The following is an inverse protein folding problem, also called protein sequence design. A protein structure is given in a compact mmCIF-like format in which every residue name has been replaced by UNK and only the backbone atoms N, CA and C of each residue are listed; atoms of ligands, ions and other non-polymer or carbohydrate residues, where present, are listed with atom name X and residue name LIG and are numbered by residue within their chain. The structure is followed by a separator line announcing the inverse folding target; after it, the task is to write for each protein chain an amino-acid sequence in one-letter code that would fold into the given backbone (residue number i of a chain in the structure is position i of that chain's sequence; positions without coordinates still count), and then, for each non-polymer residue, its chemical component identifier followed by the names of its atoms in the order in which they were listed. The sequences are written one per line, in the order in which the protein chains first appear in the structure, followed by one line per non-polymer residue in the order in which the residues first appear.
data_IF_721862108681
#
_entry.id   IF_721862108681
#
_cell.length_a   1.000
_cell.length_b   1.000
_cell.length_c   1.000
_cell.angle_alpha   90.00
_cell.angle_beta   90.00
_cell.angle_gamma   90.00
#
_symmetry.space_group_name_H-M   'P 1'
#
loop_
_entity.id
_entity.type
_entity.pdbx_description
1 polymer ?
#
# COMPACT_ATOMS: atom_id res chain seq x y z
N UNK A 1 5.29 -79.63 29.08
CA UNK A 1 5.24 -78.58 27.75
C UNK A 1 4.62 -77.69 28.36
N UNK A 2 5.68 -76.32 28.57
CA UNK A 2 4.67 -74.98 28.80
C UNK A 2 5.01 -74.36 27.92
N UNK A 3 3.76 -73.49 27.32
CA UNK A 3 4.73 -72.48 26.12
C UNK A 3 5.04 -71.12 26.50
N UNK A 4 6.37 -70.89 25.62
CA UNK A 4 6.23 -69.45 25.76
C UNK A 4 5.72 -69.07 25.08
N UNK A 5 5.12 -67.39 25.10
CA UNK A 5 4.21 -66.50 24.58
C UNK A 5 5.72 -65.61 24.16
N UNK A 6 5.99 -64.99 22.98
CA UNK A 6 6.90 -63.94 22.87
C UNK A 6 6.01 -62.50 22.47
N UNK A 7 5.97 -61.61 23.57
CA UNK A 7 5.60 -60.19 23.24
C UNK A 7 6.06 -59.39 22.43
N UNK A 8 5.85 -58.98 21.21
CA UNK A 8 6.63 -58.22 20.38
C UNK A 8 5.91 -56.71 20.67
N UNK A 9 6.56 -55.86 21.01
CA UNK A 9 6.29 -54.66 21.74
C UNK A 9 6.33 -53.52 19.94
N UNK A 10 5.25 -53.22 19.79
CA UNK A 10 5.39 -52.02 18.77
C UNK A 10 5.82 -51.02 19.45
N UNK A 11 6.90 -50.50 19.12
CA UNK A 11 7.55 -48.90 19.47
C UNK A 11 6.68 -48.25 18.58
N UNK A 12 5.81 -47.43 18.84
CA UNK A 12 4.64 -46.39 18.15
C UNK A 12 5.45 -45.23 18.36
N UNK A 13 6.13 -44.76 17.33
CA UNK A 13 6.98 -43.16 17.00
C UNK A 13 6.27 -42.39 16.14
N UNK A 14 5.52 -41.89 17.38
CA UNK A 14 5.16 -40.80 17.18
C UNK A 14 6.15 -39.77 16.65
N UNK A 15 5.54 -39.36 15.03
CA UNK A 15 6.59 -38.39 15.06
C UNK A 15 6.40 -36.90 15.87
N UNK A 16 7.46 -36.09 16.05
CA UNK A 16 7.51 -35.14 17.03
C UNK A 16 7.72 -34.01 15.80
N UNK A 17 6.26 -33.39 15.53
CA UNK A 17 5.84 -32.03 15.19
C UNK A 17 6.59 -30.55 15.92
N UNK A 18 7.81 -30.92 15.51
CA UNK A 18 8.58 -29.19 15.23
C UNK A 18 7.64 -28.34 14.47
N UNK A 19 7.27 -27.15 15.63
CA UNK A 19 6.62 -26.26 15.47
C UNK A 19 7.71 -25.38 15.01
N UNK A 20 8.11 -24.40 13.87
CA UNK A 20 8.82 -23.40 13.47
C UNK A 20 7.84 -22.32 13.90
N UNK A 21 8.69 -21.69 14.73
CA UNK A 21 7.07 -20.15 15.04
C UNK A 21 7.73 -18.76 13.92
N UNK A 22 8.25 -18.91 13.18
CA UNK A 22 8.74 -17.77 12.68
C UNK A 22 8.35 -15.82 12.92
N UNK A 23 9.26 -15.30 13.06
CA UNK A 23 8.94 -14.10 13.87
C UNK A 23 8.47 -13.31 12.38
N UNK A 24 7.31 -12.03 12.76
CA UNK A 24 7.16 -11.52 11.44
C UNK A 24 7.61 -10.01 12.09
N UNK A 25 8.47 -9.59 10.83
CA UNK A 25 9.01 -8.42 10.74
C UNK A 25 8.47 -7.52 9.96
N UNK A 26 8.09 -6.34 10.47
CA UNK A 26 7.50 -5.32 9.51
C UNK A 26 8.54 -4.47 9.05
N UNK A 27 8.52 -3.94 7.62
CA UNK A 27 9.10 -2.60 7.19
C UNK A 27 8.79 -1.82 6.86
N UNK A 28 8.80 -0.58 7.08
CA UNK A 28 8.29 0.97 6.22
C UNK A 28 9.33 1.35 4.86
N UNK A 29 8.20 1.24 3.90
CA UNK A 29 8.74 2.34 2.36
C UNK A 29 8.65 3.43 2.78
N UNK A 30 9.66 4.54 3.06
CA UNK A 30 9.11 6.08 3.04
C UNK A 30 8.73 6.36 1.97
N UNK A 31 7.90 7.75 1.37
CA UNK A 31 7.61 8.22 0.09
C UNK A 31 8.74 8.57 -0.43
N UNK A 32 9.89 8.71 0.23
CA UNK A 32 11.33 9.54 -0.16
C UNK A 32 12.12 8.13 -0.74
N UNK A 33 11.91 6.63 -0.66
CA UNK A 33 12.59 5.37 -0.72
C UNK A 33 12.96 5.28 -2.54
N UNK A 34 14.11 5.12 -2.76
CA UNK A 34 14.71 5.05 -3.70
C UNK A 34 14.17 3.28 -4.62
N UNK A 35 13.61 2.93 -3.70
CA UNK A 35 12.79 1.57 -3.85
C UNK A 35 11.00 1.74 -4.48
N UNK A 36 11.03 3.02 -4.55
CA UNK A 36 9.53 3.83 -5.38
C UNK A 36 9.85 3.78 -6.62
N UNK A 37 8.21 3.85 -7.57
CA UNK A 37 8.57 3.91 -8.76
C UNK A 37 7.18 4.95 -9.35
N UNK A 38 7.45 5.69 -9.17
CA UNK A 38 6.45 7.32 -9.13
C UNK A 38 6.50 7.64 -10.93
N UNK A 39 5.37 6.81 -11.71
CA UNK A 39 4.87 7.15 -13.05
C UNK A 39 3.77 7.90 -13.36
N UNK A 40 3.53 8.60 -14.44
CA UNK A 40 4.95 9.50 -14.93
C UNK A 40 5.57 10.38 -13.88
N UNK A 41 6.87 10.60 -13.60
CA UNK A 41 7.38 11.15 -12.99
C UNK A 41 7.14 12.40 -12.56
N UNK A 42 6.52 13.32 -13.70
CA UNK A 42 5.97 14.94 -13.41
C UNK A 42 4.78 14.86 -12.60
N UNK A 43 3.85 13.61 -12.73
CA UNK A 43 2.94 13.37 -12.23
C UNK A 43 2.74 12.83 -10.93
N UNK A 44 3.90 13.62 -10.23
CA UNK A 44 3.81 13.52 -8.83
C UNK A 44 4.55 14.48 -8.38
N UNK A 45 3.90 14.89 -7.47
CA UNK A 45 4.92 16.14 -6.59
C UNK A 45 5.39 15.59 -5.24
N UNK A 46 6.55 15.82 -5.46
CA UNK A 46 7.20 15.72 -4.03
C UNK A 46 7.17 16.71 -3.30
N UNK A 47 7.12 16.46 -1.98
CA UNK A 47 6.64 17.79 -0.91
C UNK A 47 8.09 18.41 -0.19
N UNK A 48 9.15 17.67 -1.06
CA UNK A 48 10.42 18.05 -0.54
C UNK A 48 10.78 19.33 -1.77
N UNK A 49 10.15 19.36 -2.56
CA UNK A 49 10.60 20.28 -4.01
C UNK A 49 9.64 21.46 -3.73
N UNK A 50 9.47 22.64 -4.09
CA UNK A 50 8.69 23.96 -4.68
C UNK A 50 7.40 23.71 -5.22
N UNK A 51 6.40 23.42 -5.06
CA UNK A 51 5.33 23.60 -6.16
C UNK A 51 4.44 24.54 -5.73
N UNK A 52 4.49 25.66 -6.73
CA UNK A 52 3.64 26.94 -6.31
C UNK A 52 2.59 26.74 -6.78
N UNK A 53 2.49 26.43 -7.55
CA UNK A 53 0.52 25.39 -8.17
C UNK A 53 0.23 24.46 -7.38
N UNK A 54 0.81 24.33 -6.33
CA UNK A 54 -0.08 22.57 -5.55
C UNK A 54 -0.75 23.59 -4.95
N UNK A 55 -2.21 22.78 -4.78
CA UNK A 55 -2.78 23.21 -2.91
C UNK A 55 -2.86 22.58 -2.01
N UNK A 56 -2.08 21.13 -2.34
CA UNK A 56 -1.50 19.96 -1.34
C UNK A 56 -1.10 20.31 -0.17
N UNK A 57 -1.22 20.74 1.30
CA UNK A 57 -0.32 20.99 1.85
C UNK A 57 -0.56 20.93 3.69
N UNK A 58 -0.37 19.24 3.87
CA UNK A 58 -0.46 18.84 4.98
C UNK A 58 0.79 18.86 6.04
N UNK A 59 0.22 19.61 6.99
CA UNK A 59 1.57 19.52 8.11
C UNK A 59 2.72 18.32 8.34
N UNK A 60 3.79 18.77 7.70
CA UNK A 60 4.78 17.79 7.53
C UNK A 60 4.83 16.92 8.69
N UNK A 61 5.02 17.46 10.14
CA UNK A 61 5.05 17.31 11.30
C UNK A 61 4.27 15.90 11.71
N UNK A 62 2.88 15.74 11.28
CA UNK A 62 1.94 14.90 11.31
C UNK A 62 1.94 13.42 10.00
N UNK A 63 3.07 14.15 9.12
CA UNK A 63 3.35 12.87 7.95
C UNK A 63 4.43 11.59 8.52
N UNK A 64 4.49 10.83 7.84
CA UNK A 64 5.53 9.41 8.13
C UNK A 64 6.81 10.05 7.87
N UNK A 65 7.62 10.20 8.71
CA UNK A 65 9.09 10.94 8.38
C UNK A 65 9.10 12.05 7.62
N UNK A 66 8.18 12.58 7.91
CA UNK A 66 8.11 14.28 7.70
C UNK A 66 7.81 13.98 5.52
N UNK A 67 7.37 13.65 5.31
CA UNK A 67 7.51 13.71 3.82
C UNK A 67 6.11 12.98 2.94
N UNK A 68 5.59 13.78 2.16
CA UNK A 68 4.73 13.06 0.82
C UNK A 68 4.86 13.09 -0.46
N UNK A 69 4.15 11.97 -1.36
CA UNK A 69 4.31 12.64 -2.74
C UNK A 69 2.56 12.39 -3.00
N UNK A 70 2.65 13.73 -3.67
CA UNK A 70 1.13 13.58 -3.94
C UNK A 70 0.99 14.14 -5.46
N UNK A 71 -0.26 13.44 -6.07
CA UNK A 71 -0.40 13.19 -7.29
C UNK A 71 -1.98 13.62 -7.57
N UNK A 72 -2.27 14.39 -8.77
CA UNK A 72 -3.81 14.52 -8.82
C UNK A 72 -4.10 14.00 -10.26
N UNK A 73 -5.51 13.31 -9.87
CA UNK A 73 -5.61 12.85 -11.43
C UNK A 73 -7.23 13.60 -11.98
N UNK A 74 -6.83 13.82 -12.90
CA UNK A 74 -7.88 14.43 -13.72
C UNK A 74 -8.95 14.05 -14.90
N UNK A 75 -10.54 14.17 -14.71
CA UNK A 75 -11.37 13.44 -15.54
C UNK A 75 -11.42 14.30 -17.07
N UNK A 76 -10.16 15.20 -17.43
CA UNK A 76 -10.08 15.67 -18.86
C UNK A 76 -10.48 14.83 -19.74
N UNK A 77 -11.08 15.56 -20.94
CA UNK A 77 -11.78 14.88 -22.03
C UNK A 77 -10.30 15.04 -23.04
N UNK A 78 -9.59 13.99 -23.14
CA UNK A 78 -7.61 13.59 -23.45
C UNK A 78 -7.27 13.28 -22.73
N UNK A 79 -7.85 12.90 -21.06
CA UNK A 79 -6.98 12.50 -20.39
C UNK A 79 -6.79 10.41 -20.61
N UNK A 80 -7.74 10.28 -21.87
CA UNK A 80 -7.52 8.98 -22.04
C UNK A 80 -6.37 8.27 -22.84
N UNK A 81 -5.56 9.22 -23.26
CA UNK A 81 -3.88 9.20 -23.53
C UNK A 81 -3.19 9.54 -22.76
N UNK A 82 -3.43 10.24 -21.41
CA UNK A 82 -2.63 10.02 -20.39
C UNK A 82 -2.38 9.05 -19.41
N UNK A 83 -0.72 8.54 -18.75
CA UNK A 83 -1.35 7.26 -18.34
C UNK A 83 -1.31 7.89 -16.90
N UNK A 84 -2.23 7.74 -16.27
CA UNK A 84 -2.70 7.20 -14.73
C UNK A 84 -1.87 6.92 -14.28
N UNK A 85 -1.68 8.26 -12.95
CA UNK A 85 -0.48 8.57 -11.82
C UNK A 85 -0.41 7.23 -11.35
N UNK A 86 0.58 6.59 -10.86
CA UNK A 86 0.90 5.24 -10.16
C UNK A 86 2.15 5.73 -9.63
N UNK A 87 2.18 4.90 -8.61
CA UNK A 87 3.42 4.18 -7.13
C UNK A 87 3.88 2.83 -7.10
N UNK A 88 4.87 2.56 -7.13
CA UNK A 88 5.07 1.04 -7.28
C UNK A 88 6.19 0.33 -6.53
N UNK A 89 6.15 -1.12 -5.85
CA UNK A 89 7.23 -0.92 -4.90
C UNK A 89 7.33 -2.37 -5.50
N UNK A 90 9.03 -3.24 -5.35
CA UNK A 90 8.54 -4.37 -5.30
C UNK A 90 9.00 -4.72 -3.40
N UNK A 91 8.07 -5.81 -3.21
CA UNK A 91 8.52 -6.17 -1.60
C UNK A 91 8.45 -7.81 -1.73
N UNK A 92 9.35 -8.57 -0.53
CA UNK A 92 9.30 -9.99 -0.31
C UNK A 92 8.69 -9.95 0.85
N UNK A 93 7.16 -10.50 1.15
CA UNK A 93 6.62 -10.42 2.30
C UNK A 93 5.53 -11.53 2.14
N UNK A 94 4.53 -11.37 3.00
CA UNK A 94 3.25 -11.92 3.55
C UNK A 94 2.09 -11.10 3.49
N UNK A 95 2.87 -9.92 3.89
CA UNK A 95 1.58 -8.65 3.90
C UNK A 95 1.67 -7.25 3.55
N UNK A 96 0.89 -6.24 3.18
CA UNK A 96 1.01 -5.23 3.19
C UNK A 96 -0.12 -4.36 3.54
N UNK A 97 0.30 -3.33 3.88
CA UNK A 97 -0.51 -1.85 4.38
C UNK A 97 0.22 -0.24 3.90
N UNK A 98 -0.71 0.55 3.29
CA UNK A 98 -0.62 1.22 2.32
C UNK A 98 -0.87 2.69 3.30
N UNK A 99 -0.18 3.56 3.49
CA UNK A 99 -0.41 4.44 4.20
C UNK A 99 -0.89 5.88 3.26
N UNK A 100 -2.04 6.50 3.16
CA UNK A 100 -1.96 7.64 2.93
C UNK A 100 -2.47 8.80 3.97
N UNK A 101 -2.35 10.23 3.19
CA UNK A 101 -3.02 10.91 3.65
C UNK A 101 -3.87 11.37 3.25
N UNK A 102 -5.49 12.35 3.96
CA UNK A 102 -6.54 12.53 3.23
C UNK A 102 -6.72 13.31 3.16
N UNK A 103 -6.82 14.86 2.50
CA UNK A 103 -7.58 15.81 2.12
C UNK A 103 -8.96 15.93 2.54
N UNK A 104 -9.48 16.65 3.33
CA UNK A 104 -10.96 16.81 3.80
C UNK A 104 -12.02 18.15 3.15
N UNK A 105 -11.02 18.79 2.14
CA UNK A 105 -11.70 19.55 1.18
C UNK A 105 -12.07 19.36 0.26
N UNK A 106 -13.29 20.16 -0.23
CA UNK A 106 -14.36 19.85 -1.96
C UNK A 106 -12.97 20.73 -2.98
N UNK A 107 -11.88 21.97 -2.61
CA UNK A 107 -11.37 22.70 -3.39
C UNK A 107 -10.40 23.22 -2.37
N UNK A 108 -8.95 23.40 -3.10
CA UNK A 108 -7.65 23.42 -3.23
C UNK A 108 -7.00 23.13 -1.70
N UNK A 109 -7.24 21.52 -1.86
CA UNK A 109 -7.09 20.53 -3.01
C UNK A 109 -8.37 20.38 -3.15
N UNK A 110 -9.17 19.77 -4.39
CA UNK A 110 -10.17 18.55 -4.47
C UNK A 110 -9.90 17.25 -3.62
N UNK A 111 -10.26 16.79 -2.32
CA UNK A 111 -9.87 15.48 -1.30
C UNK A 111 -10.68 14.69 -1.94
N UNK A 112 -11.48 14.22 -3.10
CA UNK A 112 -11.66 13.35 -3.49
C UNK A 112 -10.52 12.01 -3.71
N UNK A 113 -11.06 11.02 -3.57
CA UNK A 113 -10.17 9.67 -3.58
C UNK A 113 -10.88 8.82 -4.08
N UNK A 114 -9.91 7.97 -4.48
CA UNK A 114 -10.16 7.35 -5.52
C UNK A 114 -9.01 6.41 -5.89
N UNK A 115 -8.46 5.28 -5.71
CA UNK A 115 -7.57 4.39 -5.50
C UNK A 115 -7.62 2.99 -6.59
N UNK A 116 -6.98 2.42 -6.65
CA UNK A 116 -7.16 0.55 -7.31
C UNK A 116 -5.78 0.37 -7.04
N UNK A 117 -6.03 -0.88 -6.39
CA UNK A 117 -4.55 -1.46 -5.94
C UNK A 117 -4.03 -2.75 -6.36
N UNK A 118 -2.88 -2.96 -7.06
CA UNK A 118 -2.83 -4.05 -7.33
C UNK A 118 -1.83 -4.78 -6.98
N UNK A 119 -1.08 -5.79 -6.50
CA UNK A 119 -0.47 -7.44 -6.72
C UNK A 119 -0.04 -7.90 -7.73
N UNK A 120 1.22 -8.02 -8.55
CA UNK A 120 1.43 -8.60 -9.80
C UNK A 120 0.69 -8.48 -10.70
N UNK A 121 -0.24 -7.01 -10.86
CA UNK A 121 -1.00 -6.95 -11.88
C UNK A 121 -2.38 -7.36 -12.04
N UNK A 122 -2.54 -7.90 -10.42
CA UNK A 122 -3.80 -8.48 -10.45
C UNK A 122 -4.58 -7.48 -9.83
N UNK A 123 -5.48 -6.37 -10.18
CA UNK A 123 -6.57 -6.25 -9.21
C UNK A 123 -6.83 -6.70 -7.98
N UNK A 124 -6.46 -5.94 -6.68
CA UNK A 124 -6.38 -6.79 -5.45
C UNK A 124 -7.14 -5.74 -4.21
N UNK A 125 -7.49 -4.28 -4.87
CA UNK A 125 -8.69 -3.58 -3.72
C UNK A 125 -8.58 -2.46 -4.55
N UNK A 126 -9.41 -1.48 -4.32
CA UNK A 126 -9.98 -0.20 -4.54
C UNK A 126 -10.18 0.58 -3.14
N UNK A 127 -10.05 1.82 -3.12
CA UNK A 127 -10.42 2.95 -2.15
C UNK A 127 -11.14 4.18 -2.69
N UNK A 128 -12.36 3.78 -2.28
CA UNK A 128 -12.60 5.41 -3.20
C UNK A 128 -13.55 6.21 -1.80
N UNK A 129 -13.82 7.53 -1.56
CA UNK A 129 -13.96 8.36 -0.64
C UNK A 129 -14.27 9.47 -1.14
N UNK A 130 -15.43 10.05 -1.01
CA UNK A 130 -15.76 11.21 -1.53
C UNK A 130 -15.81 12.57 -0.14
N UNK A 131 -15.00 13.38 0.00
CA UNK A 131 -14.16 14.18 0.78
C UNK A 131 -15.63 14.55 1.26
N UNK A 132 -15.44 14.64 2.71
CA UNK A 132 -16.39 15.48 3.70
C UNK A 132 -16.35 16.99 3.69
N UNK A 133 -15.83 17.98 3.17
CA UNK A 133 -15.87 19.17 2.54
C UNK A 133 -15.78 19.93 3.71
N UNK A 134 -14.82 19.41 5.08
CA UNK A 134 -14.59 20.48 5.82
C UNK A 134 -12.78 21.19 5.51
N UNK A 135 -12.24 21.93 6.17
CA UNK A 135 -10.86 21.92 6.53
C UNK A 135 -9.68 21.14 6.70
N UNK A 136 -8.69 20.96 6.35
CA UNK A 136 -7.55 20.43 7.12
C UNK A 136 -7.66 18.55 6.34
N UNK A 137 -6.59 17.82 7.37
CA UNK A 137 -5.98 16.62 6.39
C UNK A 137 -6.17 15.70 7.47
N UNK A 138 -6.75 14.20 7.10
CA UNK A 138 -6.62 13.21 8.09
C UNK A 138 -5.20 12.64 8.00
N UNK A 139 -4.62 11.80 8.92
CA UNK A 139 -2.84 11.28 8.59
C UNK A 139 -2.86 9.94 9.18
N UNK A 140 -2.01 9.49 9.01
CA UNK A 140 -1.76 7.59 8.92
C UNK A 140 -3.14 6.84 8.55
N UNK A 141 -3.80 6.88 7.34
CA UNK A 141 -4.94 6.24 6.91
C UNK A 141 -4.31 5.21 6.23
N UNK A 142 -4.71 3.95 6.61
CA UNK A 142 -4.29 3.18 5.83
C UNK A 142 -5.34 2.85 4.89
N UNK A 143 -5.06 2.90 3.57
CA UNK A 143 -6.12 3.18 2.36
C UNK A 143 -6.23 1.77 1.38
N UNK A 144 -5.16 0.62 2.06
CA UNK A 144 -5.39 -0.41 1.29
C UNK A 144 -4.18 -1.63 2.67
N UNK A 145 -5.03 -2.98 2.68
CA UNK A 145 -3.79 -3.55 3.74
C UNK A 145 -4.47 -5.03 3.03
N UNK A 146 -3.61 -5.94 2.78
CA UNK A 146 -3.76 -7.52 2.95
C UNK A 146 -2.86 -7.99 3.54
N UNK A 147 -3.40 -8.53 4.88
CA UNK A 147 -2.49 -9.76 5.65
C UNK A 147 -2.17 -11.36 5.19
N UNK A 148 -2.21 -11.69 4.21
CA UNK A 148 -2.51 -12.90 3.36
C UNK A 148 -2.27 -13.15 2.29
N UNK A 149 -0.65 -12.41 1.83
CA UNK A 149 -0.42 -12.46 0.67
C UNK A 149 0.43 -13.90 0.86
N UNK A 150 0.53 -14.69 -0.78
CA UNK A 150 1.62 -15.87 -0.94
C UNK A 150 3.11 -15.28 -0.11
N UNK A 151 4.04 -16.20 0.13
CA UNK A 151 5.33 -15.77 0.51
C UNK A 151 5.91 -15.59 -0.96
N UNK A 152 6.71 -14.81 -0.62
CA UNK A 152 7.79 -14.46 -2.05
C UNK A 152 7.83 -12.68 -2.17
N UNK A 153 8.55 -12.44 -3.43
CA UNK A 153 8.51 -11.19 -4.08
C UNK A 153 7.42 -11.04 -4.97
N UNK A 154 6.85 -9.88 -5.16
CA UNK A 154 5.59 -9.00 -5.28
C UNK A 154 5.93 -7.86 -5.87
N UNK A 155 5.34 -7.39 -6.80
CA UNK A 155 5.16 -5.85 -7.27
C UNK A 155 3.45 -5.55 -7.02
N UNK A 156 3.72 -4.42 -6.21
CA UNK A 156 2.74 -3.86 -5.53
C UNK A 156 2.54 -2.36 -6.29
N UNK A 157 1.45 -2.29 -6.69
CA UNK A 157 1.29 -0.90 -7.40
C UNK A 157 -0.28 -0.06 -6.73
N UNK A 158 -0.22 1.13 -6.48
CA UNK A 158 -1.32 2.16 -6.09
C UNK A 158 -1.26 2.93 -7.37
N UNK A 159 -2.51 2.82 -8.07
CA UNK A 159 -3.01 3.92 -9.17
C UNK A 159 -3.83 4.63 -8.45
N UNK A 160 -3.77 6.03 -8.93
CA UNK A 160 -4.64 7.00 -8.72
C UNK A 160 -5.64 7.84 -9.85
N UNK A 161 -6.85 7.09 -9.38
CA UNK A 161 -8.25 7.37 -10.36
C UNK A 161 -8.10 6.41 -11.45
N UNK A 162 -9.10 6.67 -12.60
CA UNK A 162 -10.07 5.35 -13.18
C UNK A 162 -9.99 6.39 -14.71
N UNK A 163 -9.98 5.76 -16.07
CA UNK A 163 -10.89 6.10 -17.39
C UNK A 163 -11.85 6.21 -16.99
N UNK A 164 -12.53 7.28 -17.16
CA UNK A 164 -13.87 7.86 -16.45
C UNK A 164 -14.74 8.32 -15.05
N UNK A 165 -13.69 8.08 -14.02
CA UNK A 165 -13.71 8.45 -12.76
C UNK A 165 -13.91 9.81 -12.98
N UNK A 166 -13.84 10.55 -11.42
CA UNK A 166 -13.93 11.90 -11.08
C UNK A 166 -12.18 12.45 -10.92
N UNK A 167 -11.99 13.66 -10.59
CA UNK A 167 -10.68 14.30 -10.53
C UNK A 167 -10.95 13.62 -8.88
N UNK A 168 -9.70 13.42 -8.82
CA UNK A 168 -8.94 12.49 -7.68
C UNK A 168 -7.73 13.05 -6.99
N UNK A 169 -7.69 13.19 -5.74
CA UNK A 169 -5.81 13.04 -5.28
C UNK A 169 -5.64 12.11 -4.37
N UNK A 170 -4.29 11.69 -4.50
CA UNK A 170 -3.55 11.02 -3.60
C UNK A 170 -2.51 11.34 -2.58
N UNK A 171 -2.12 11.33 -2.02
CA UNK A 171 -1.08 12.21 -0.83
C UNK A 171 -0.87 10.58 -0.16
N UNK A 172 0.80 9.87 -0.87
CA UNK A 172 1.44 8.28 -0.66
C UNK A 172 2.43 8.94 0.35
N UNK A 173 2.05 8.89 1.40
CA UNK A 173 2.67 8.70 3.27
C UNK A 173 3.95 7.74 2.69
N UNK A 174 3.92 6.19 2.97
CA UNK A 174 4.58 5.31 3.13
C UNK A 174 4.06 3.79 2.85
N UNK A 175 4.35 3.09 2.45
CA UNK A 175 4.37 1.47 2.53
C UNK A 175 5.15 0.90 3.52
N UNK A 176 3.74 -0.31 4.13
CA UNK A 176 5.05 -1.00 4.98
C UNK A 176 4.11 -2.91 4.74
N UNK A 177 5.12 -3.42 4.50
CA UNK A 177 5.27 -4.89 4.68
C UNK A 177 5.77 -5.53 5.22
N UNK A 178 5.13 -6.81 5.56
CA UNK A 178 6.02 -7.67 6.98
C UNK A 178 6.37 -8.94 5.93
N UNK A 179 7.34 -9.58 6.42
CA UNK A 179 7.22 -11.11 6.57
C UNK A 179 7.91 -11.19 7.66
N UNK A 180 7.92 -13.27 7.17
CA UNK A 180 8.08 -14.50 8.01
C UNK A 180 9.70 -14.97 8.24
#
# INVERSE_FOLDING_TARGET
MRPHLWQYSLFCCLPLKFSVQGKVVNVTINDQSPSLFYSPEDGWNDSLKPCPGCTAHPNASKAIYGTWHDSTHYPDVGSELSPMPNVSALFNGTAIYVICILAKTTTSPTGNSDMSFYIDDDLVGQFIQATPGEPGFEYNVTVYSNSSIPVGQHRFTLQNGHIGGNKSLALFDALVYSYV
#
